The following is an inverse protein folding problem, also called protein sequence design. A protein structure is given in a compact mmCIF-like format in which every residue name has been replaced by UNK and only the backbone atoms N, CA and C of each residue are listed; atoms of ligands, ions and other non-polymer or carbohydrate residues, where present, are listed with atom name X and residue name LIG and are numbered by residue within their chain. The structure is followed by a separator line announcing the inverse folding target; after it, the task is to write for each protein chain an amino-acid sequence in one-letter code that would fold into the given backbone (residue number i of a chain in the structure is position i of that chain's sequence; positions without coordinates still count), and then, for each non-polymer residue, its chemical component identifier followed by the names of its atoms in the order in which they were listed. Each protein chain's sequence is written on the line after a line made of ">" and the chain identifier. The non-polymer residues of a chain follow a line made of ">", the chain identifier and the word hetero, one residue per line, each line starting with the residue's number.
data_IF_405048194657
#
_entry.id   IF_405048194657
#
_cell.length_a   1.000
_cell.length_b   1.000
_cell.length_c   1.000
_cell.angle_alpha   90.00
_cell.angle_beta   90.00
_cell.angle_gamma   90.00
#
_symmetry.space_group_name_H-M   'P 1'
#
loop_
_entity.id
_entity.type
_entity.pdbx_description
1 polymer ?
#
# COMPACT_ATOMS: atom_id res chain seq x y z
N UNK A 1 -9.23 19.43 -14.61
CA UNK A 1 -9.78 19.22 -12.60
C UNK A 1 -8.48 19.81 -12.02
N UNK A 2 -8.40 20.13 -10.22
CA UNK A 2 -7.26 20.34 -9.51
C UNK A 2 -6.41 19.28 -9.18
N UNK A 3 -7.22 18.02 -8.92
CA UNK A 3 -6.58 17.05 -8.58
C UNK A 3 -6.46 15.47 -9.45
N UNK A 4 -5.45 15.02 -9.27
CA UNK A 4 -5.08 14.03 -10.22
C UNK A 4 -4.60 12.81 -9.58
N UNK A 5 -5.39 11.61 -9.62
CA UNK A 5 -5.25 10.78 -8.40
C UNK A 5 -4.67 9.62 -9.77
N UNK A 6 -3.15 8.87 -9.37
CA UNK A 6 -2.64 7.48 -10.10
C UNK A 6 -3.05 6.54 -9.36
N UNK A 7 -3.10 5.09 -9.61
CA UNK A 7 -3.09 4.15 -8.92
C UNK A 7 -2.76 2.92 -9.99
N UNK A 8 -1.87 2.63 -10.22
CA UNK A 8 -1.16 2.03 -11.37
C UNK A 8 -0.26 0.53 -11.07
N UNK A 9 -0.18 -0.17 -11.85
CA UNK A 9 0.44 -1.60 -11.93
C UNK A 9 1.97 -1.30 -11.12
N UNK A 10 2.99 -1.05 -11.74
CA UNK A 10 4.57 -0.80 -11.58
C UNK A 10 4.80 0.91 -12.16
N UNK A 11 6.20 0.41 -11.91
CA UNK A 11 6.93 1.80 -11.89
C UNK A 11 7.01 2.53 -13.16
N UNK A 12 7.02 1.12 -13.87
CA UNK A 12 6.92 1.45 -15.98
C UNK A 12 5.66 2.74 -16.27
N UNK A 13 4.39 2.00 -15.79
CA UNK A 13 3.15 2.71 -15.73
C UNK A 13 3.31 4.16 -15.40
N UNK A 14 4.14 4.23 -13.98
CA UNK A 14 3.55 5.29 -13.05
C UNK A 14 4.84 6.22 -13.71
N UNK A 15 5.45 6.20 -13.90
CA UNK A 15 6.71 6.67 -15.14
C UNK A 15 6.08 7.49 -16.19
N UNK A 16 5.42 7.08 -16.80
CA UNK A 16 5.08 6.73 -18.06
C UNK A 16 3.91 7.63 -18.11
N UNK A 17 3.38 7.55 -17.29
CA UNK A 17 2.21 9.20 -17.20
C UNK A 17 2.56 9.58 -16.44
N UNK A 18 3.27 9.96 -15.83
CA UNK A 18 4.08 11.42 -15.07
C UNK A 18 4.78 12.14 -16.20
N UNK A 19 5.10 11.07 -17.09
CA UNK A 19 5.95 12.11 -18.21
C UNK A 19 4.77 12.74 -18.79
N UNK A 20 3.87 11.71 -19.29
CA UNK A 20 2.28 12.54 -19.94
C UNK A 20 2.09 13.98 -19.38
N UNK A 21 1.77 13.40 -18.05
CA UNK A 21 1.30 14.67 -17.46
C UNK A 21 1.93 15.90 -17.61
N UNK A 22 3.37 15.76 -17.54
CA UNK A 22 4.37 16.63 -17.86
C UNK A 22 4.03 17.56 -19.12
N UNK A 23 3.72 17.34 -20.11
CA UNK A 23 2.94 17.60 -21.49
C UNK A 23 2.22 18.68 -21.07
N UNK A 24 1.48 18.18 -20.13
CA UNK A 24 -0.01 19.18 -19.92
C UNK A 24 -0.31 20.29 -19.09
N UNK A 25 -0.63 21.05 -18.96
CA UNK A 25 -0.56 22.36 -17.65
C UNK A 25 -1.47 21.66 -17.09
N UNK A 26 -0.57 21.86 -15.39
CA UNK A 26 -0.27 21.64 -14.51
C UNK A 26 -0.23 22.51 -13.19
N UNK A 27 -0.51 23.99 -14.01
CA UNK A 27 -0.77 24.90 -13.09
C UNK A 27 -1.71 24.77 -12.23
N UNK A 28 -1.30 24.93 -10.56
CA UNK A 28 -2.19 24.88 -9.36
C UNK A 28 -2.57 23.07 -9.11
N UNK A 29 -2.32 22.35 -9.98
CA UNK A 29 -2.99 21.26 -9.43
C UNK A 29 -1.92 20.04 -8.16
N UNK A 30 -2.35 19.17 -7.82
CA UNK A 30 -2.11 18.41 -6.92
C UNK A 30 -2.55 16.58 -7.49
N UNK A 31 -0.96 16.22 -7.88
CA UNK A 31 -0.38 14.58 -8.18
C UNK A 31 -0.87 14.22 -6.91
N UNK A 32 -1.58 12.85 -6.50
CA UNK A 32 -1.82 12.10 -5.87
C UNK A 32 -1.60 10.94 -6.43
N UNK A 33 -0.35 10.01 -6.42
CA UNK A 33 -0.01 8.90 -6.41
C UNK A 33 -0.19 7.50 -5.39
N UNK A 34 -0.67 7.11 -6.10
CA UNK A 34 -1.50 5.52 -4.96
C UNK A 34 -0.78 4.51 -4.76
N UNK A 35 -0.01 4.39 -6.08
CA UNK A 35 0.54 2.77 -6.51
C UNK A 35 1.45 2.63 -5.41
N UNK A 36 1.97 1.15 -5.79
CA UNK A 36 3.17 0.57 -4.45
C UNK A 36 4.26 0.42 -5.78
N UNK A 37 5.09 1.81 -5.29
CA UNK A 37 5.93 1.74 -6.50
C UNK A 37 7.69 2.22 -5.75
N UNK A 38 8.54 2.64 -6.91
CA UNK A 38 10.12 3.03 -6.19
C UNK A 38 9.79 4.12 -5.98
N UNK A 39 10.15 5.08 -4.71
CA UNK A 39 9.99 6.54 -4.60
C UNK A 39 10.88 7.51 -5.46
N UNK A 40 11.65 6.71 -6.37
CA UNK A 40 12.30 7.44 -7.56
C UNK A 40 11.40 7.66 -9.03
N UNK A 41 10.18 7.01 -9.27
CA UNK A 41 9.58 7.16 -10.10
C UNK A 41 8.97 8.96 -9.98
N UNK A 42 8.28 9.56 -8.83
CA UNK A 42 8.14 10.95 -8.17
C UNK A 42 9.58 11.68 -8.18
N UNK A 43 10.69 11.54 -7.10
CA UNK A 43 11.28 12.14 -6.17
C UNK A 43 12.61 12.67 -7.79
N UNK A 44 12.45 11.78 -8.71
CA UNK A 44 13.09 12.04 -9.95
C UNK A 44 12.23 12.95 -10.86
N UNK A 45 11.11 13.34 -10.84
CA UNK A 45 10.36 14.58 -11.39
C UNK A 45 10.03 16.14 -11.01
N UNK A 46 9.83 15.33 -9.40
CA UNK A 46 9.58 16.68 -8.14
C UNK A 46 10.02 18.03 -9.08
N UNK A 47 10.76 18.36 -9.49
CA UNK A 47 11.61 19.60 -10.09
C UNK A 47 10.53 20.16 -11.22
N UNK A 48 10.63 18.86 -12.12
CA UNK A 48 9.83 19.17 -13.33
C UNK A 48 8.32 19.57 -12.57
N UNK A 49 7.70 19.20 -12.58
CA UNK A 49 6.31 19.03 -11.67
C UNK A 49 6.27 20.71 -11.23
N UNK A 50 7.21 20.84 -9.77
CA UNK A 50 7.37 22.05 -9.26
C UNK A 50 6.77 23.35 -9.98
N UNK A 51 8.11 23.36 -11.13
CA UNK A 51 8.37 23.97 -12.26
C UNK A 51 7.05 24.32 -13.11
N UNK A 52 5.78 23.14 -13.34
CA UNK A 52 4.57 23.26 -14.15
C UNK A 52 3.80 24.18 -12.96
N UNK A 53 4.01 24.73 -11.96
CA UNK A 53 3.17 25.08 -11.10
C UNK A 53 2.50 24.37 -9.89
N UNK A 54 2.42 22.54 -10.26
CA UNK A 54 2.23 21.69 -9.46
C UNK A 54 2.77 21.23 -8.43
N UNK A 55 1.78 20.15 -7.22
CA UNK A 55 2.37 19.83 -6.10
C UNK A 55 2.20 18.75 -6.42
N UNK A 56 2.74 17.77 -5.89
CA UNK A 56 2.70 15.90 -6.28
C UNK A 56 2.85 15.59 -4.25
N UNK A 57 2.39 14.52 -3.94
CA UNK A 57 2.66 13.33 -3.03
C UNK A 57 2.22 11.92 -3.56
N UNK A 58 2.90 11.55 -2.79
CA UNK A 58 3.06 9.88 -2.61
C UNK A 58 2.18 9.45 -1.87
N UNK A 59 1.13 8.58 -1.88
CA UNK A 59 0.03 8.07 -0.76
C UNK A 59 -0.49 6.46 -0.99
N UNK A 60 0.50 5.38 -0.75
CA UNK A 60 0.32 4.37 -1.67
C UNK A 60 -0.98 3.90 0.05
N UNK A 61 -1.88 3.36 -0.93
CA UNK A 61 -2.61 2.31 0.15
C UNK A 61 -2.43 1.04 0.82
N UNK A 62 -2.95 1.52 1.81
CA UNK A 62 -2.78 -0.04 2.69
C UNK A 62 -3.70 -0.41 3.39
N UNK A 63 -4.58 -1.63 2.66
CA UNK A 63 -5.64 -2.40 2.74
C UNK A 63 -5.95 -3.02 1.20
N UNK A 64 -7.15 -4.00 1.05
CA UNK A 64 -7.46 -4.68 -0.22
C UNK A 64 -8.32 -3.66 -0.32
N UNK A 65 -9.38 -4.55 -1.37
CA UNK A 65 -10.44 -3.94 -1.68
C UNK A 65 -11.54 -3.81 -0.89
N UNK A 66 -11.42 -4.74 0.06
CA UNK A 66 -12.58 -4.79 1.34
C UNK A 66 -12.31 -3.77 2.29
N UNK A 67 -11.24 -3.17 2.54
CA UNK A 67 -10.70 -2.43 3.53
C UNK A 67 -11.61 -0.95 3.11
N UNK A 68 -10.96 -1.04 1.53
CA UNK A 68 -10.84 0.19 0.64
C UNK A 68 -12.77 0.74 0.71
N UNK A 69 -13.47 -0.57 0.82
CA UNK A 69 -14.72 -0.53 0.24
C UNK A 69 -15.11 0.04 1.72
N UNK A 70 -14.53 -0.29 2.81
CA UNK A 70 -15.00 -0.58 4.25
C UNK A 70 -14.97 0.97 4.82
N UNK A 71 -14.24 1.86 4.13
CA UNK A 71 -13.21 2.85 4.36
C UNK A 71 -12.27 3.10 5.97
N UNK A 72 -11.34 1.38 5.88
CA UNK A 72 -10.86 1.37 6.61
C UNK A 72 -9.53 1.20 6.19
N UNK A 73 -9.22 1.11 5.25
CA UNK A 73 -7.90 1.93 4.06
C UNK A 73 -6.74 2.78 4.78
N UNK A 74 -5.28 2.27 5.19
CA UNK A 74 -4.65 3.39 5.82
C UNK A 74 -4.16 3.87 4.30
N UNK A 75 -3.76 5.28 4.19
CA UNK A 75 -3.08 6.32 3.59
C UNK A 75 -2.07 6.54 4.38
N UNK A 76 -0.64 6.43 3.53
CA UNK A 76 0.43 6.91 3.85
C UNK A 76 0.82 7.85 3.20
N UNK A 77 0.89 9.27 3.51
CA UNK A 77 1.23 10.51 2.62
C UNK A 77 2.87 11.19 3.25
N UNK A 78 3.24 11.21 1.64
CA UNK A 78 4.60 11.55 1.65
C UNK A 78 4.36 13.28 0.95
N UNK A 79 5.12 14.30 1.35
CA UNK A 79 4.96 15.39 0.35
C UNK A 79 5.17 16.59 0.97
N UNK A 80 5.09 18.00 1.05
CA UNK A 80 4.76 18.91 1.71
C UNK A 80 4.09 18.82 2.70
N UNK A 81 3.70 19.61 3.35
CA UNK A 81 2.91 20.01 4.73
C UNK A 81 1.61 20.80 3.93
N UNK A 82 1.25 21.53 2.69
CA UNK A 82 0.34 21.84 2.03
C UNK A 82 -0.69 20.96 1.06
N UNK A 83 0.82 20.29 0.81
CA UNK A 83 0.09 19.28 -0.48
C UNK A 83 -0.47 17.87 -0.10
N UNK A 84 0.17 17.82 1.63
CA UNK A 84 -0.80 16.70 2.10
C UNK A 84 -1.70 16.86 3.08
N UNK A 85 -1.66 18.41 3.22
CA UNK A 85 -3.37 18.91 4.14
C UNK A 85 -3.99 18.58 2.53
N UNK A 86 -3.69 19.05 1.28
CA UNK A 86 -4.75 19.16 0.26
C UNK A 86 -4.87 18.01 0.40
N UNK A 87 -4.24 16.64 -0.25
CA UNK A 87 -4.49 15.21 0.01
C UNK A 87 -5.40 14.79 0.97
N UNK A 88 -5.38 15.19 2.12
CA UNK A 88 -6.14 14.81 3.46
C UNK A 88 -7.43 15.01 2.68
N UNK A 89 -8.01 16.32 2.50
CA UNK A 89 -8.87 16.74 2.14
C UNK A 89 -9.72 16.23 1.27
N UNK A 90 -9.02 16.13 -0.40
CA UNK A 90 -9.46 15.20 -1.33
C UNK A 90 -9.51 13.84 -1.09
N UNK A 91 -8.97 13.28 -0.73
CA UNK A 91 -9.25 11.99 -0.11
C UNK A 91 -10.11 11.99 1.65
N UNK A 92 -10.44 12.45 1.70
CA UNK A 92 -11.41 12.44 3.05
C UNK A 92 -12.52 11.74 3.29
N UNK A 93 -13.46 11.51 2.09
CA UNK A 93 -14.23 9.99 1.92
C UNK A 93 -13.46 9.13 1.91
N UNK A 94 -12.31 8.55 2.00
CA UNK A 94 -12.23 7.03 1.68
C UNK A 94 -11.85 6.77 2.40
N UNK A 95 -11.25 7.32 3.62
CA UNK A 95 -10.71 6.78 5.10
C UNK A 95 -10.44 7.78 5.98
N UNK A 96 -10.86 7.69 7.15
CA UNK A 96 -9.71 8.45 8.14
C UNK A 96 -8.64 8.24 8.82
N UNK A 97 -8.15 7.23 8.35
CA UNK A 97 -6.71 6.49 8.58
C UNK A 97 -5.40 6.89 7.47
N UNK A 98 -5.73 8.60 7.69
CA UNK A 98 -4.48 9.35 7.18
C UNK A 98 -3.14 10.04 8.00
N UNK A 99 -2.52 9.47 7.34
CA UNK A 99 -0.76 9.86 8.11
C UNK A 99 -0.10 10.73 7.13
N UNK A 100 0.20 11.97 7.40
CA UNK A 100 1.32 12.55 6.88
C UNK A 100 2.42 12.12 7.38
N UNK A 101 3.68 11.17 6.70
CA UNK A 101 4.83 10.58 7.32
C UNK A 101 5.83 11.31 6.79
N UNK A 102 5.81 12.27 6.51
CA UNK A 102 7.23 12.90 6.00
C UNK A 102 7.14 13.63 4.73
N UNK A 103 8.69 13.90 4.00
CA UNK A 103 8.72 14.22 3.14
C UNK A 103 8.49 13.32 1.80
N UNK A 104 8.37 13.78 0.44
CA UNK A 104 8.24 13.28 -0.84
C UNK A 104 8.80 12.13 -1.07
N UNK A 105 8.63 10.46 -1.00
CA UNK A 105 8.51 9.57 -1.04
C UNK A 105 8.92 8.21 -0.08
N UNK A 106 8.17 8.92 1.73
CA UNK A 106 8.13 8.52 2.94
C UNK A 106 6.94 8.01 2.87
N UNK A 107 5.81 7.98 2.07
CA UNK A 107 4.98 7.24 2.21
C UNK A 107 5.16 5.35 1.44
N UNK A 108 5.93 5.89 0.46
CA UNK A 108 6.24 4.56 -0.13
C UNK A 108 7.56 4.07 0.70
N UNK A 109 8.35 4.48 1.35
CA UNK A 109 9.04 3.85 2.26
C UNK A 109 7.95 3.02 3.27
N UNK A 110 7.17 3.61 3.65
CA UNK A 110 6.23 3.42 5.19
C UNK A 110 5.28 2.07 4.37
N UNK A 111 4.62 2.55 3.51
CA UNK A 111 4.19 0.81 2.59
C UNK A 111 4.95 0.20 2.50
N UNK A 112 6.29 0.42 2.05
CA UNK A 112 7.37 -1.14 1.91
C UNK A 112 7.59 -1.84 3.54
N UNK A 113 7.71 -0.90 4.18
CA UNK A 113 8.21 -1.48 5.23
C UNK A 113 6.91 -1.91 6.48
N UNK A 114 5.41 -1.90 5.95
CA UNK A 114 4.05 -1.88 6.41
C UNK A 114 3.97 -3.83 5.53
N UNK A 115 4.39 -3.89 4.37
CA UNK A 115 4.10 -5.04 3.65
C UNK A 115 5.41 -5.74 3.76
N UNK A 116 6.69 -5.20 4.33
CA UNK A 116 7.52 -6.79 4.48
C UNK A 116 7.21 -6.78 6.29
N UNK A 117 6.75 -6.49 6.94
CA UNK A 117 6.27 -6.99 8.57
C UNK A 117 5.22 -7.95 7.89
N UNK A 118 4.15 -8.24 7.01
CA UNK A 118 3.30 -8.79 7.23
C UNK A 118 3.86 -10.07 6.09
N UNK A 119 4.88 -9.96 5.52
CA UNK A 119 5.24 -10.97 4.95
C UNK A 119 6.34 -11.86 5.61
N UNK A 120 6.88 -11.49 6.88
CA UNK A 120 7.83 -11.83 7.54
C UNK A 120 6.66 -12.78 8.25
N UNK A 121 5.88 -12.00 8.85
CA UNK A 121 4.49 -12.95 9.61
C UNK A 121 4.10 -13.77 9.13
N UNK A 122 3.93 -13.59 7.89
CA UNK A 122 3.22 -15.21 7.19
C UNK A 122 4.37 -16.01 6.87
N UNK A 123 5.35 -15.94 6.65
CA UNK A 123 6.76 -16.95 6.38
C UNK A 123 6.79 -17.29 7.57
N UNK A 124 7.26 -16.86 8.69
CA UNK A 124 6.91 -16.97 10.22
C UNK A 124 5.92 -18.24 10.70
N UNK A 125 4.53 -17.45 10.47
CA UNK A 125 3.58 -18.38 10.84
C UNK A 125 3.76 -19.94 10.04
N UNK A 126 3.79 -19.90 8.66
CA UNK A 126 4.02 -20.85 7.93
C UNK A 126 5.36 -22.18 8.42
N UNK A 127 6.10 -21.95 9.15
CA UNK A 127 7.14 -22.75 9.83
C UNK A 127 6.39 -23.40 11.28
N UNK A 128 5.41 -22.37 11.77
CA UNK A 128 4.89 -22.63 13.20
C UNK A 128 3.94 -23.72 12.84
N UNK A 129 3.48 -23.36 11.59
CA UNK A 129 2.39 -24.61 11.48
C UNK A 129 2.46 -25.88 10.98
N UNK A 130 4.07 -25.71 10.22
CA UNK A 130 4.34 -27.23 10.11
C UNK A 130 4.84 -27.75 11.28
N UNK A 131 5.30 -27.17 12.53
CA UNK A 131 6.15 -27.83 13.90
C UNK A 131 4.81 -28.26 14.29
N UNK A 132 3.19 -27.29 14.29
CA UNK A 132 1.96 -28.04 14.88
C UNK A 132 1.26 -29.16 13.82
N UNK A 133 1.59 -29.38 12.64
CA UNK A 133 1.26 -30.52 11.81
C UNK A 133 1.97 -31.55 12.71
N UNK A 134 3.14 -31.28 12.62
CA UNK A 134 4.34 -32.07 12.77
C UNK A 134 4.03 -32.88 14.70
N UNK A 135 3.75 -31.85 15.17
CA UNK A 135 2.94 -32.36 16.73
C UNK A 135 1.51 -32.79 16.63
N UNK A 136 0.73 -33.57 15.48
CA UNK A 136 -0.51 -33.80 15.68
C UNK A 136 -1.80 -32.84 15.87
N UNK A 137 -1.33 -31.41 15.90
CA UNK A 137 -2.07 -29.95 15.97
C UNK A 137 -2.75 -29.68 15.14
N UNK A 138 -4.59 -30.16 15.01
CA UNK A 138 -4.71 -29.52 13.74
C UNK A 138 -4.90 -28.53 13.31
N UNK A 139 -4.26 -27.98 11.72
CA UNK A 139 -4.60 -26.56 11.73
C UNK A 139 -5.30 -25.95 11.66
N UNK A 140 -6.80 -26.23 11.79
CA UNK A 140 -7.51 -25.04 11.82
C UNK A 140 -8.14 -24.73 13.59
N UNK A 141 -7.43 -25.69 14.29
CA UNK A 141 -7.43 -25.14 15.77
C UNK A 141 -6.12 -24.29 15.87
N UNK A 142 -4.79 -24.35 15.60
CA UNK A 142 -4.05 -23.90 15.21
C UNK A 142 -4.03 -22.36 14.77
N UNK A 143 -4.86 -22.41 13.87
CA UNK A 143 -5.32 -20.88 13.19
C UNK A 143 -6.28 -19.91 13.83
N UNK A 144 -7.26 -20.77 14.22
CA UNK A 144 -8.34 -20.00 15.41
C UNK A 144 -7.58 -19.23 16.24
N UNK A 145 -7.11 -20.15 16.75
CA UNK A 145 -6.14 -19.95 18.48
C UNK A 145 -5.16 -18.63 17.91
N UNK A 146 -4.29 -18.72 16.80
CA UNK A 146 -3.25 -17.62 16.50
C UNK A 146 -4.22 -16.46 16.07
N UNK A 147 -5.18 -16.74 15.32
CA UNK A 147 -5.78 -15.30 14.81
C UNK A 147 -6.70 -14.93 15.99
N UNK A 148 -6.95 -15.65 16.77
CA UNK A 148 -7.74 -14.68 17.89
C UNK A 148 -6.83 -14.35 19.13
N UNK A 149 -5.74 -14.40 19.06
CA UNK A 149 -5.04 -14.46 20.39
C UNK A 149 -4.00 -13.42 20.02
N UNK A 150 -3.04 -13.43 21.06
CA UNK A 150 -2.12 -11.91 20.92
C UNK A 150 -1.36 -11.89 20.21
N UNK A 151 -0.68 -12.92 19.37
CA UNK A 151 0.03 -13.56 18.35
C UNK A 151 -0.61 -13.37 16.87
N UNK A 152 -1.41 -13.03 16.70
CA UNK A 152 -2.36 -12.88 15.67
C UNK A 152 -2.01 -11.45 15.17
N UNK A 153 -2.45 -11.25 14.04
CA UNK A 153 -1.99 -9.96 13.16
C UNK A 153 -3.12 -9.46 12.51
N UNK A 154 -3.85 -8.56 12.49
CA UNK A 154 -5.14 -8.09 12.17
C UNK A 154 -5.61 -8.61 11.13
N UNK A 155 -4.45 -8.30 9.96
CA UNK A 155 -4.62 -9.18 8.63
C UNK A 155 -4.76 -10.77 8.41
N UNK A 156 -4.73 -11.20 9.16
CA UNK A 156 -4.65 -12.55 9.22
C UNK A 156 -6.44 -12.96 9.50
N UNK A 157 -7.44 -12.35 9.65
CA UNK A 157 -8.36 -12.51 10.03
C UNK A 157 -9.41 -12.75 8.15
N UNK A 158 -9.06 -12.30 7.75
CA UNK A 158 -9.49 -12.71 6.10
C UNK A 158 -8.86 -13.66 5.58
N UNK A 159 -7.27 -13.53 5.51
CA UNK A 159 -6.32 -14.28 5.28
C UNK A 159 -6.22 -16.05 5.69
N UNK A 160 -7.28 -16.38 7.17
CA UNK A 160 -7.28 -17.35 7.66
C UNK A 160 -8.65 -18.41 6.94
N UNK A 161 -9.64 -18.04 6.39
CA UNK A 161 -10.37 -18.41 5.67
C UNK A 161 -10.33 -19.06 4.50
N UNK A 162 -8.94 -18.81 3.49
CA UNK A 162 -8.42 -18.35 2.61
C UNK A 162 -7.17 -19.65 2.53
N UNK A 163 -6.65 -20.10 4.22
CA UNK A 163 -5.61 -20.54 4.36
C UNK A 163 -6.00 -22.17 4.60
N UNK A 164 -7.48 -22.13 5.32
CA UNK A 164 -8.38 -22.90 5.16
C UNK A 164 -9.10 -23.72 4.07
N UNK A 165 -9.37 -23.47 2.96
CA UNK A 165 -9.66 -23.54 1.88
C UNK A 165 -11.28 -23.49 1.67
N UNK A 166 -12.09 -22.24 2.97
CA UNK A 166 -13.06 -21.79 3.23
C UNK A 166 -13.70 -20.86 2.29
N UNK A 167 -12.49 -20.00 2.05
CA UNK A 167 -13.02 -18.68 0.84
C UNK A 167 -12.19 -18.70 0.02
N UNK A 168 -12.48 -18.54 -1.11
CA UNK A 168 -11.49 -18.77 -2.54
C UNK A 168 -11.27 -17.47 -3.61
N UNK A 169 -11.61 -16.51 -2.59
CA UNK A 169 -11.59 -15.49 -3.30
C UNK A 169 -10.00 -14.98 -2.90
N UNK A 170 -9.75 -13.90 -4.40
CA UNK A 170 -8.32 -13.61 -4.44
C UNK A 170 -8.45 -11.96 -4.43
N UNK A 171 -8.44 -11.17 -3.18
CA UNK A 171 -8.22 -10.04 -2.97
C UNK A 171 -6.80 -8.88 -3.63
N UNK A 172 -5.85 -10.19 -3.51
CA UNK A 172 -4.59 -9.45 -3.82
C UNK A 172 -3.14 -10.99 -4.06
N UNK A 173 -3.21 -11.02 -5.73
CA UNK A 173 -2.77 -12.56 -6.08
C UNK A 173 -0.97 -12.48 -5.39
N UNK A 174 -0.68 -13.44 -5.89
CA UNK A 174 1.25 -13.89 -5.44
C UNK A 174 1.83 -13.07 -5.94
N UNK A 175 1.74 -12.84 -7.57
CA UNK A 175 2.34 -12.01 -8.67
C UNK A 175 2.64 -10.52 -8.10
N UNK A 176 1.22 -10.02 -7.67
CA UNK A 176 1.31 -8.64 -6.94
C UNK A 176 2.28 -8.63 -5.62
N UNK A 177 2.53 -9.55 -4.87
CA UNK A 177 3.56 -9.78 -3.66
C UNK A 177 4.85 -9.78 -4.53
N UNK A 178 4.96 -10.70 -5.38
CA UNK A 178 6.37 -10.75 -6.13
C UNK A 178 6.91 -9.25 -6.42
N UNK A 179 6.04 -8.63 -7.20
CA UNK A 179 6.22 -7.15 -7.79
C UNK A 179 6.39 -6.19 -6.54
N UNK A 180 5.52 -6.26 -5.32
CA UNK A 180 5.96 -5.49 -4.31
C UNK A 180 7.27 -5.80 -3.56
N UNK A 181 7.57 -7.15 -4.23
CA UNK A 181 9.02 -7.28 -3.01
C UNK A 181 10.25 -6.68 -4.22
N UNK A 182 9.61 -6.83 -4.99
CA UNK A 182 11.04 -6.30 -6.42
C UNK A 182 11.02 -4.37 -6.29
N UNK A 183 10.13 -4.12 -5.48
CA UNK A 183 10.12 -2.77 -5.73
C UNK A 183 11.00 -2.53 -3.99
N UNK A 184 11.25 -3.74 -3.22
CA UNK A 184 11.96 -3.56 -1.99
C UNK A 184 13.07 -3.70 -1.94
N UNK A 185 13.37 -4.14 -3.16
CA UNK A 185 15.01 -4.77 -3.50
C UNK A 185 16.08 -3.93 -3.73
N UNK A 186 15.01 -2.78 -4.47
CA UNK A 186 15.83 -1.15 -5.54
C UNK A 186 16.28 -0.40 -4.30
#
# INVERSE_FOLDING_TARGET
>A
CDVLISSLFDDAAVCAVLDQMLECDLSGKLIIETSTVTPSCLTTRIAAIEAKGAEAVDAPISGGPELIEAGACGLFIGGTDSAAARTMEALGPLTERKFHVGPLGTGLVMKTINNAMVQVYIAGLAEQLRLARRAGLPLKTALTILGGGPAGMPAMRDRIPKMLGEDDTVGFPVSGLLKDYAVFRR
#
